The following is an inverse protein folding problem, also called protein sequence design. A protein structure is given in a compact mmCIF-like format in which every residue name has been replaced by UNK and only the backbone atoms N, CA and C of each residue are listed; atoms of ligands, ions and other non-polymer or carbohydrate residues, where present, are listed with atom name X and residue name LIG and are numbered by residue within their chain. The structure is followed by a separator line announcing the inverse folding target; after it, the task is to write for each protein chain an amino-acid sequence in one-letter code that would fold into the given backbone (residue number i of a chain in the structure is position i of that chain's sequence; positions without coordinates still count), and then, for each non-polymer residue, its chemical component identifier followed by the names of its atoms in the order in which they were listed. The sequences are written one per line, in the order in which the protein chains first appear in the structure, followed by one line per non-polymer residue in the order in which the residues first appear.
data_IF_037511508331
#
_entry.id   IF_037511508331
#
_cell.length_a   1.000
_cell.length_b   1.000
_cell.length_c   1.000
_cell.angle_alpha   90.00
_cell.angle_beta   90.00
_cell.angle_gamma   90.00
#
_symmetry.space_group_name_H-M   'P 1'
#
loop_
_entity.id
_entity.type
_entity.pdbx_description
1 polymer ?
#
# COMPACT_ATOMS: atom_id res chain seq x y z
N UNK A 1 53.45 56.98 35.77
CA UNK A 1 52.64 57.59 36.74
C UNK A 1 51.32 56.09 36.66
N UNK A 2 51.78 55.65 37.94
CA UNK A 2 52.74 55.69 39.23
C UNK A 2 52.14 54.48 40.25
N UNK A 3 53.11 53.79 40.27
CA UNK A 3 53.57 53.02 41.96
C UNK A 3 52.67 51.63 42.29
N UNK A 4 53.21 50.63 42.46
CA UNK A 4 54.63 50.02 42.96
C UNK A 4 54.54 48.82 44.07
N UNK A 5 55.58 48.25 43.61
CA UNK A 5 56.22 47.37 44.44
C UNK A 5 55.68 46.04 45.73
N UNK A 6 56.06 44.67 45.10
CA UNK A 6 56.42 44.03 46.20
C UNK A 6 55.24 43.45 47.27
N UNK A 7 55.56 42.02 47.13
CA UNK A 7 55.23 41.00 47.71
C UNK A 7 55.34 40.68 49.74
N UNK A 8 54.72 40.31 50.52
CA UNK A 8 54.82 38.85 50.74
C UNK A 8 54.08 37.63 51.28
N UNK A 9 53.81 36.27 51.14
CA UNK A 9 52.73 35.50 51.79
C UNK A 9 53.31 35.92 53.17
N UNK A 10 52.24 34.54 54.13
CA UNK A 10 51.36 33.62 53.86
C UNK A 10 50.28 33.80 54.97
N UNK A 11 49.14 32.92 54.68
CA UNK A 11 48.83 31.35 56.28
C UNK A 11 46.79 31.17 56.08
N UNK A 12 46.86 30.32 56.26
CA UNK A 12 45.00 30.07 56.99
C UNK A 12 44.74 28.64 55.87
N UNK A 13 45.26 27.62 55.83
CA UNK A 13 43.75 26.56 56.62
C UNK A 13 42.40 26.06 56.06
N UNK A 14 41.59 25.10 56.03
CA UNK A 14 41.74 23.65 56.12
C UNK A 14 41.12 22.43 55.51
N UNK A 15 40.96 21.29 55.51
CA UNK A 15 40.12 20.04 54.73
C UNK A 15 39.67 19.59 55.88
N UNK A 16 38.85 18.31 55.13
CA UNK A 16 39.07 16.70 56.08
C UNK A 16 37.65 15.94 54.78
N UNK A 17 38.13 14.95 54.20
CA UNK A 17 38.77 13.47 54.23
C UNK A 17 36.88 13.13 54.65
N UNK A 18 38.02 11.97 53.82
CA UNK A 18 36.73 10.31 53.60
C UNK A 18 37.18 9.13 54.26
N UNK A 19 36.31 8.10 54.50
CA UNK A 19 36.83 6.93 54.42
C UNK A 19 36.73 5.85 55.21
N UNK A 20 36.04 4.70 55.66
CA UNK A 20 36.93 2.91 55.55
C UNK A 20 35.33 1.88 55.71
N UNK A 21 36.10 1.17 55.12
CA UNK A 21 35.09 -0.07 55.06
C UNK A 21 34.95 -1.51 55.68
N UNK A 22 34.02 -2.14 55.97
CA UNK A 22 33.80 -3.63 55.89
C UNK A 22 34.12 -4.65 57.30
N UNK A 23 33.86 -5.99 57.57
CA UNK A 23 33.09 -6.85 56.99
C UNK A 23 32.08 -7.36 57.48
N UNK A 24 31.36 -8.03 56.91
CA UNK A 24 30.81 -9.80 56.98
C UNK A 24 29.39 -10.66 58.04
N UNK A 25 28.39 -11.02 57.03
CA UNK A 25 27.68 -12.33 57.93
C UNK A 25 26.53 -12.15 58.07
N UNK A 26 25.99 -12.90 57.68
CA UNK A 26 24.01 -14.10 58.13
C UNK A 26 23.61 -13.70 59.08
N UNK A 27 22.41 -14.24 58.58
CA UNK A 27 20.81 -15.01 59.43
C UNK A 27 19.96 -14.13 60.34
N UNK A 28 19.05 -14.57 59.76
CA UNK A 28 17.72 -14.92 60.74
C UNK A 28 16.78 -13.70 61.40
N UNK A 29 15.69 -13.97 61.16
CA UNK A 29 14.31 -13.65 61.80
C UNK A 29 13.26 -12.61 62.97
N UNK A 30 12.15 -12.97 62.02
CA UNK A 30 10.96 -11.90 62.87
C UNK A 30 10.79 -10.69 63.08
N UNK A 31 9.70 -10.07 62.72
CA UNK A 31 8.23 -10.91 62.98
C UNK A 31 7.22 -10.24 62.39
N UNK A 32 5.95 -10.80 61.68
CA UNK A 32 4.72 -10.38 60.63
C UNK A 32 3.55 -9.77 62.28
N UNK A 33 3.38 -8.74 61.17
CA UNK A 33 1.91 -8.79 61.76
C UNK A 33 1.69 -7.51 60.67
N UNK A 34 0.30 -7.08 59.64
CA UNK A 34 -0.87 -8.02 59.89
C UNK A 34 -1.96 -8.58 58.72
N UNK A 35 -2.92 -9.52 58.76
CA UNK A 35 -3.20 -10.40 58.27
C UNK A 35 -4.31 -9.97 57.29
N UNK A 36 -4.38 -10.51 56.35
CA UNK A 36 -5.65 -10.68 55.48
C UNK A 36 -6.84 -9.82 54.82
N UNK A 37 -7.01 -9.92 53.60
CA UNK A 37 -7.54 -11.70 52.65
C UNK A 37 -7.12 -11.57 51.18
N UNK A 38 -7.18 -12.79 50.96
CA UNK A 38 -7.07 -13.52 49.05
C UNK A 38 -8.35 -13.76 49.17
N UNK A 39 -8.57 -13.77 47.86
CA UNK A 39 -7.87 -14.41 46.14
C UNK A 39 -7.93 -13.74 44.97
N UNK A 40 -7.07 -14.22 44.06
CA UNK A 40 -7.51 -14.99 43.13
C UNK A 40 -7.86 -13.62 42.10
N UNK A 41 -6.76 -12.61 41.38
CA UNK A 41 -6.99 -12.45 40.25
C UNK A 41 -6.92 -13.74 39.06
N UNK A 42 -7.84 -13.76 38.58
CA UNK A 42 -8.09 -14.52 37.17
C UNK A 42 -7.24 -14.09 36.72
N UNK A 43 -6.03 -14.27 36.29
CA UNK A 43 -5.63 -14.00 34.99
C UNK A 43 -6.55 -14.78 33.66
N UNK A 44 -7.65 -14.47 33.57
CA UNK A 44 -8.10 -14.96 32.10
C UNK A 44 -7.26 -14.09 30.82
N UNK A 45 -5.82 -14.79 30.78
CA UNK A 45 -5.41 -14.18 29.41
C UNK A 45 -6.77 -14.09 28.73
N UNK A 46 -6.57 -12.70 28.03
CA UNK A 46 -7.20 -12.42 26.69
C UNK A 46 -6.32 -12.87 25.82
N UNK A 47 -6.41 -14.73 25.31
CA UNK A 47 -5.79 -15.06 23.94
C UNK A 47 -7.25 -14.20 23.16
N UNK A 48 -6.76 -13.24 22.79
CA UNK A 48 -7.13 -12.71 21.10
C UNK A 48 -6.71 -13.85 20.20
N UNK A 49 -7.05 -14.82 19.84
CA UNK A 49 -6.59 -15.32 18.62
C UNK A 49 -6.10 -14.34 17.50
N UNK A 50 -4.88 -14.19 17.71
CA UNK A 50 -4.57 -13.51 16.45
C UNK A 50 -4.35 -14.47 15.46
N UNK A 51 -5.72 -14.68 15.07
CA UNK A 51 -5.49 -15.05 13.36
C UNK A 51 -4.67 -14.65 12.46
N UNK A 52 -3.26 -14.98 12.39
CA UNK A 52 -2.31 -14.94 11.49
C UNK A 52 -2.61 -14.22 9.87
N UNK A 53 -1.58 -13.37 9.70
CA UNK A 53 -1.43 -13.98 8.41
C UNK A 53 -0.27 -13.24 7.60
N UNK A 54 0.63 -13.70 6.87
CA UNK A 54 2.08 -13.51 6.35
C UNK A 54 1.12 -13.75 5.01
N UNK A 55 0.40 -12.96 4.28
CA UNK A 55 -0.52 -13.38 3.23
C UNK A 55 0.46 -14.20 1.82
N UNK A 56 0.97 -15.13 1.93
CA UNK A 56 1.29 -16.22 0.67
C UNK A 56 0.07 -16.67 -0.34
N UNK A 57 -0.83 -16.12 -0.36
CA UNK A 57 -2.24 -16.27 -1.14
C UNK A 57 -2.77 -15.33 -1.94
N UNK A 58 -3.17 -15.18 -2.92
CA UNK A 58 -3.81 -14.39 -4.19
C UNK A 58 -5.19 -15.08 -4.38
N UNK A 59 -6.18 -13.95 -4.10
CA UNK A 59 -7.41 -14.17 -5.10
C UNK A 59 -7.17 -13.88 -6.19
N UNK A 60 -8.03 -15.09 -6.57
CA UNK A 60 -8.43 -14.84 -8.80
C UNK A 60 -9.85 -14.78 -8.57
N UNK A 61 -10.05 -13.21 -9.23
CA UNK A 61 -11.70 -13.72 -9.22
C UNK A 61 -11.81 -13.88 -10.76
N UNK A 62 -12.42 -15.08 -11.39
CA UNK A 62 -13.31 -15.47 -12.55
C UNK A 62 -14.30 -15.28 -12.96
N UNK A 63 -15.32 -13.94 -13.75
CA UNK A 63 -16.26 -14.14 -13.77
C UNK A 63 -16.79 -13.71 -15.44
N UNK A 64 -17.76 -14.32 -16.38
CA UNK A 64 -17.94 -13.39 -17.78
C UNK A 64 -18.44 -12.23 -17.84
N UNK A 65 -19.38 -11.43 -16.65
CA UNK A 65 -19.07 -10.46 -16.79
C UNK A 65 -18.83 -9.06 -15.29
N UNK A 66 -17.69 -9.37 -15.49
CA UNK A 66 -17.02 -8.85 -14.32
C UNK A 66 -16.93 -7.06 -15.22
N UNK A 67 -17.43 -6.20 -14.61
CA UNK A 67 -17.32 -4.97 -14.84
C UNK A 67 -17.25 -4.18 -13.12
N UNK A 68 -15.61 -3.81 -12.83
CA UNK A 68 -15.90 -2.91 -11.52
C UNK A 68 -16.76 -1.47 -11.79
N UNK A 69 -17.52 -1.25 -12.96
CA UNK A 69 -18.17 0.00 -13.02
C UNK A 69 -19.61 -0.04 -12.14
N UNK A 70 -20.12 -0.84 -11.96
CA UNK A 70 -21.22 -1.46 -11.52
C UNK A 70 -20.97 -1.87 -10.10
N UNK A 71 -21.90 -0.52 -9.26
CA UNK A 71 -21.76 -0.45 -7.92
C UNK A 71 -21.63 -1.95 -7.36
N UNK A 72 -22.24 -3.56 -7.51
CA UNK A 72 -22.11 -4.61 -7.14
C UNK A 72 -20.50 -4.94 -6.79
N UNK A 73 -20.59 -4.81 -7.69
CA UNK A 73 -18.79 -5.36 -8.00
C UNK A 73 -17.73 -4.75 -7.53
N UNK A 74 -17.96 -3.46 -7.88
CA UNK A 74 -17.16 -2.72 -6.72
C UNK A 74 -17.48 -2.85 -5.45
N UNK A 75 -18.99 -2.71 -4.75
CA UNK A 75 -18.97 -3.31 -3.30
C UNK A 75 -18.50 -4.95 -2.73
N UNK A 76 -18.46 -5.49 -3.76
CA UNK A 76 -18.12 -6.69 -3.81
C UNK A 76 -16.86 -7.32 -3.58
N UNK A 77 -15.75 -7.05 -4.00
CA UNK A 77 -14.51 -6.49 -4.11
C UNK A 77 -14.27 -5.25 -2.96
N UNK A 78 -14.80 -4.39 -2.63
CA UNK A 78 -14.41 -3.85 -1.28
C UNK A 78 -14.42 -4.48 -0.08
N UNK A 79 -15.47 -5.51 -0.46
CA UNK A 79 -15.88 -6.70 1.15
C UNK A 79 -15.00 -7.59 0.78
N UNK A 80 -14.16 -8.22 -0.08
CA UNK A 80 -13.15 -9.14 0.01
C UNK A 80 -11.84 -8.51 0.29
N UNK A 81 -11.39 -7.64 -0.51
CA UNK A 81 -10.32 -6.91 0.10
C UNK A 81 -9.87 -6.61 1.10
N UNK A 82 -11.45 -6.63 1.99
CA UNK A 82 -11.32 -6.45 3.86
C UNK A 82 -10.46 -7.88 4.12
N UNK A 83 -10.65 -8.46 3.40
CA UNK A 83 -10.42 -10.24 3.48
C UNK A 83 -8.55 -10.92 3.09
N UNK A 84 -8.70 -10.27 1.78
CA UNK A 84 -7.37 -10.56 1.14
C UNK A 84 -7.36 -9.57 0.57
N UNK A 85 -5.71 -9.18 0.55
CA UNK A 85 -4.57 -8.16 -0.02
C UNK A 85 -4.70 -7.80 -1.39
N UNK A 86 -4.59 -9.02 -1.81
CA UNK A 86 -4.02 -9.09 -3.69
C UNK A 86 -5.64 -9.38 -3.71
N UNK A 87 -6.29 -9.52 -4.97
CA UNK A 87 -7.29 -10.05 -5.64
C UNK A 87 -7.27 -9.43 -7.15
N UNK A 88 -6.95 -10.41 -8.40
CA UNK A 88 -6.52 -10.44 -9.22
C UNK A 88 -8.24 -10.24 -9.88
N UNK A 89 -8.48 -10.17 -10.96
CA UNK A 89 -10.00 -10.15 -11.32
C UNK A 89 -9.66 -10.69 -13.24
N UNK A 90 -10.73 -11.27 -13.61
CA UNK A 90 -10.24 -11.68 -14.90
C UNK A 90 -11.73 -12.10 -15.42
N UNK A 91 -11.92 -11.65 -16.96
CA UNK A 91 -13.38 -12.00 -17.96
C UNK A 91 -12.77 -13.27 -18.73
N UNK A 92 -11.70 -13.34 -19.26
CA UNK A 92 -11.52 -14.42 -19.80
C UNK A 92 -11.06 -16.00 -19.01
N UNK A 93 -11.25 -16.95 -19.47
CA UNK A 93 -10.92 -18.30 -18.82
C UNK A 93 -9.76 -18.66 -19.02
N UNK A 94 -9.19 -18.54 -20.51
CA UNK A 94 -7.83 -18.98 -20.96
C UNK A 94 -6.80 -17.87 -20.19
N UNK A 95 -7.09 -16.61 -20.33
CA UNK A 95 -6.13 -15.34 -19.36
C UNK A 95 -5.24 -16.12 -18.08
N UNK A 96 -7.41 -16.25 -17.64
CA UNK A 96 -7.44 -16.40 -15.96
C UNK A 96 -6.63 -18.07 -15.42
N UNK A 97 -6.22 -19.29 -16.31
CA UNK A 97 -5.92 -20.13 -16.19
C UNK A 97 -4.19 -20.03 -16.78
N UNK A 98 -3.60 -19.53 -17.72
CA UNK A 98 -2.30 -18.79 -18.17
C UNK A 98 -1.79 -17.93 -16.88
N UNK A 99 -2.42 -17.20 -16.52
CA UNK A 99 -1.90 -16.60 -14.79
C UNK A 99 -2.02 -17.28 -14.12
N UNK A 100 -2.74 -18.07 -13.53
CA UNK A 100 -2.54 -19.57 -12.24
C UNK A 100 -1.58 -19.93 -12.61
N UNK A 101 -1.12 -20.52 -13.81
CA UNK A 101 0.45 -21.23 -13.98
C UNK A 101 1.28 -20.67 -14.08
N UNK A 102 1.72 -19.38 -14.50
CA UNK A 102 2.72 -18.46 -13.91
C UNK A 102 3.11 -18.58 -12.92
N UNK A 103 2.00 -18.47 -12.00
CA UNK A 103 2.60 -18.37 -10.22
C UNK A 103 2.88 -19.59 -9.64
N UNK A 104 3.96 -20.46 -9.60
CA UNK A 104 4.27 -21.13 -9.15
C UNK A 104 4.57 -21.42 -7.38
N UNK A 105 5.01 -20.37 -6.76
CA UNK A 105 5.28 -20.12 -5.45
C UNK A 105 3.99 -19.49 -4.55
N UNK A 106 2.66 -19.61 -5.33
CA UNK A 106 1.59 -18.68 -4.70
C UNK A 106 1.04 -19.38 -4.44
N UNK A 107 0.17 -19.71 -3.25
CA UNK A 107 -0.94 -20.06 -2.94
C UNK A 107 -3.02 -19.40 -3.33
N UNK A 108 -3.11 -20.12 -4.43
CA UNK A 108 -4.54 -19.34 -4.94
C UNK A 108 -5.63 -19.66 -4.83
N UNK A 109 -6.71 -18.48 -4.38
CA UNK A 109 -8.03 -18.53 -3.54
C UNK A 109 -9.04 -18.25 -5.21
N UNK A 110 -9.70 -18.96 -5.42
CA UNK A 110 -10.26 -19.11 -7.08
C UNK A 110 -11.79 -18.67 -6.44
N UNK A 111 -12.53 -17.37 -6.97
CA UNK A 111 -13.81 -16.93 -6.91
C UNK A 111 -14.49 -17.98 -8.20
N UNK A 112 -15.06 -18.43 -8.49
CA UNK A 112 -15.55 -18.39 -9.88
C UNK A 112 -17.38 -18.20 -10.13
N UNK A 113 -17.43 -17.45 -11.82
CA UNK A 113 -18.74 -16.89 -11.64
C UNK A 113 -19.55 -18.77 -11.85
N UNK A 114 -20.82 -19.41 -11.13
CA UNK A 114 -21.61 -20.41 -11.77
C UNK A 114 -21.54 -20.48 -13.23
N UNK A 115 -21.55 -19.56 -14.20
CA UNK A 115 -21.76 -19.48 -15.08
C UNK A 115 -20.50 -20.34 -16.17
N UNK A 116 -19.57 -20.64 -15.53
CA UNK A 116 -18.15 -21.10 -15.70
C UNK A 116 -16.98 -22.37 -14.53
N UNK A 117 -17.65 -22.11 -14.25
CA UNK A 117 -18.08 -23.01 -12.89
C UNK A 117 -17.59 -24.55 -13.54
N UNK A 118 -18.89 -25.21 -14.53
CA UNK A 118 -18.32 -26.76 -15.18
C UNK A 118 -17.30 -26.38 -16.10
N UNK A 119 -17.17 -25.34 -16.88
CA UNK A 119 -16.39 -25.31 -18.04
C UNK A 119 -15.06 -25.11 -17.06
N UNK A 120 -14.43 -24.86 -16.36
CA UNK A 120 -12.98 -24.00 -15.75
C UNK A 120 -12.88 -24.89 -14.47
N UNK A 121 -13.61 -25.62 -13.88
CA UNK A 121 -13.01 -26.20 -12.69
C UNK A 121 -12.59 -27.42 -12.99
N UNK A 122 -13.04 -28.27 -14.11
CA UNK A 122 -12.28 -29.25 -14.58
C UNK A 122 -10.32 -29.21 -14.85
N UNK A 123 -10.37 -27.64 -15.66
CA UNK A 123 -9.23 -27.50 -16.38
C UNK A 123 -8.26 -27.20 -14.93
N UNK A 124 -8.60 -26.47 -13.97
CA UNK A 124 -8.17 -26.06 -12.93
C UNK A 124 -7.65 -26.82 -11.42
N UNK A 125 -8.53 -27.90 -11.32
CA UNK A 125 -8.90 -28.31 -10.24
C UNK A 125 -7.67 -28.82 -9.54
N UNK A 126 -6.76 -29.93 -10.68
CA UNK A 126 -5.33 -30.63 -10.17
C UNK A 126 -4.22 -29.45 -10.18
N UNK A 127 -4.40 -28.39 -10.50
CA UNK A 127 -2.95 -27.45 -10.26
C UNK A 127 -2.96 -26.98 -8.92
N UNK A 128 -1.59 -27.33 -8.71
CA UNK A 128 -0.85 -27.01 -7.03
C UNK A 128 -0.71 -25.94 -6.51
N UNK A 129 -0.76 -25.20 -7.40
CA UNK A 129 -1.07 -23.83 -6.70
C UNK A 129 -2.83 -23.02 -6.21
N UNK A 130 -3.30 -24.27 -7.03
CA UNK A 130 -5.28 -23.93 -6.18
C UNK A 130 -5.07 -24.22 -5.51
N UNK A 131 -5.59 -23.45 -4.49
CA UNK A 131 -6.21 -24.18 -3.05
C UNK A 131 -7.21 -24.51 -2.93
N UNK A 132 -7.93 -23.24 -2.95
CA UNK A 132 -9.19 -23.17 -2.72
C UNK A 132 -10.52 -22.85 -4.07
N UNK A 133 -11.42 -23.07 -4.42
CA UNK A 133 -12.52 -22.63 -5.19
C UNK A 133 -13.72 -22.33 -4.74
N UNK A 134 -14.30 -21.29 -4.85
CA UNK A 134 -15.51 -20.67 -4.24
C UNK A 134 -16.16 -20.16 -5.84
N UNK A 135 -17.85 -20.80 -5.65
CA UNK A 135 -18.49 -21.07 -6.91
C UNK A 135 -19.05 -19.46 -6.56
N UNK A 136 -19.65 -18.71 -7.26
CA UNK A 136 -20.89 -17.36 -7.12
C UNK A 136 -21.76 -17.17 -8.25
N UNK A 137 -22.64 -17.85 -7.46
CA UNK A 137 -24.14 -17.64 -8.45
C UNK A 137 -25.47 -18.22 -7.65
N UNK A 138 -26.61 -17.17 -8.67
CA UNK A 138 -28.04 -17.01 -8.14
C UNK A 138 -28.51 -18.55 -8.20
N UNK A 139 -28.10 -19.58 -8.32
CA UNK A 139 -28.78 -20.66 -8.85
C UNK A 139 -27.90 -22.25 -7.39
N UNK A 140 -27.86 -21.73 -6.35
CA UNK A 140 -26.98 -22.74 -4.99
C UNK A 140 -26.98 -24.08 -5.62
N UNK A 141 -28.42 -24.56 -5.52
CA UNK A 141 -28.97 -26.10 -5.74
C UNK A 141 -28.17 -26.66 -6.84
N UNK A 142 -28.03 -25.71 -8.21
CA UNK A 142 -27.42 -26.62 -9.33
C UNK A 142 -26.33 -27.11 -9.10
N UNK A 143 -25.22 -26.21 -8.29
CA UNK A 143 -24.00 -26.56 -8.68
C UNK A 143 -23.77 -27.15 -6.87
N UNK A 144 -24.25 -26.75 -6.73
CA UNK A 144 -24.01 -27.71 -4.36
C UNK A 144 -24.15 -29.08 -4.88
N UNK A 145 -24.58 -30.07 -5.43
CA UNK A 145 -24.53 -31.33 -5.95
C UNK A 145 -23.67 -31.41 -6.86
N UNK A 146 -23.03 -30.95 -7.97
CA UNK A 146 -21.84 -30.88 -9.03
C UNK A 146 -20.74 -30.79 -8.00
N UNK A 147 -20.35 -29.68 -7.06
CA UNK A 147 -19.35 -29.41 -6.44
C UNK A 147 -18.81 -30.51 -5.65
N UNK A 148 -19.60 -31.09 -5.12
CA UNK A 148 -19.42 -32.41 -4.43
C UNK A 148 -18.24 -33.62 -5.02
N UNK A 149 -18.34 -33.40 -6.09
CA UNK A 149 -17.14 -34.09 -6.83
C UNK A 149 -15.91 -33.40 -6.81
N UNK A 150 -15.80 -32.37 -6.52
CA UNK A 150 -14.17 -31.77 -6.82
C UNK A 150 -14.46 -31.22 -5.10
N UNK A 151 -13.29 -31.63 -4.10
CA UNK A 151 -12.33 -31.19 -3.29
C UNK A 151 -12.43 -30.17 -2.62
N UNK A 152 -11.20 -29.42 -3.87
CA UNK A 152 -10.79 -28.39 -3.31
C UNK A 152 -12.24 -26.93 -3.75
N UNK A 153 -13.41 -27.20 -4.23
CA UNK A 153 -14.46 -26.32 -4.04
C UNK A 153 -15.10 -26.71 -2.94
N UNK A 154 -14.78 -25.55 -2.03
CA UNK A 154 -15.00 -25.37 -0.72
C UNK A 154 -16.92 -24.59 -0.77
N UNK A 155 -17.15 -24.03 -1.08
CA UNK A 155 -18.95 -23.57 -1.51
C UNK A 155 -19.41 -23.14 -2.78
N UNK A 156 -20.55 -22.92 -2.63
CA UNK A 156 -21.26 -22.09 -3.51
C UNK A 156 -22.28 -21.59 -2.31
N UNK A 157 -22.00 -20.13 -3.26
CA UNK A 157 -22.73 -18.83 -2.78
C UNK A 157 -23.38 -18.03 -3.60
N UNK A 158 -24.36 -17.50 -2.90
CA UNK A 158 -25.31 -16.63 -3.64
C UNK A 158 -24.91 -14.90 -3.22
N UNK A 159 -24.42 -14.92 -2.00
CA UNK A 159 -24.13 -13.72 -1.41
C UNK A 159 -22.26 -13.89 -1.18
N UNK A 160 -21.52 -12.59 -1.35
CA UNK A 160 -20.92 -12.40 -1.13
C UNK A 160 -19.92 -12.07 0.10
N UNK A 161 -20.67 -12.32 1.63
CA UNK A 161 -20.26 -11.85 2.60
C UNK A 161 -19.96 -13.46 3.15
N UNK A 162 -20.78 -14.55 2.60
CA UNK A 162 -20.36 -16.00 3.04
C UNK A 162 -18.84 -16.18 2.03
N UNK A 163 -18.57 -15.92 1.18
CA UNK A 163 -17.22 -15.90 0.37
C UNK A 163 -16.25 -15.60 1.33
N UNK A 164 -16.76 -14.26 1.83
CA UNK A 164 -15.54 -13.60 2.86
C UNK A 164 -15.23 -14.66 3.49
N UNK A 165 -16.38 -15.11 4.47
CA UNK A 165 -15.77 -15.83 5.64
C UNK A 165 -15.35 -17.24 5.20
N UNK A 166 -15.57 -17.96 4.17
CA UNK A 166 -15.02 -18.97 3.54
C UNK A 166 -14.08 -18.72 3.38
N UNK A 167 -13.64 -17.52 2.44
CA UNK A 167 -11.90 -17.38 2.09
C UNK A 167 -11.26 -17.00 2.97
N UNK A 168 -11.74 -16.44 4.56
CA UNK A 168 -10.79 -16.09 5.42
C UNK A 168 -10.46 -17.59 6.42
N UNK A 169 -11.21 -18.62 6.36
CA UNK A 169 -11.19 -19.39 6.80
C UNK A 169 -9.99 -20.18 6.04
N UNK A 170 -10.52 -20.20 5.07
CA UNK A 170 -9.21 -21.25 3.79
C UNK A 170 -7.50 -20.72 4.21
N UNK A 171 -7.73 -19.25 4.17
CA UNK A 171 -7.04 -18.20 3.85
C UNK A 171 -5.94 -18.71 5.64
N UNK A 172 -6.46 -18.68 6.17
CA UNK A 172 -6.01 -19.46 8.01
C UNK A 172 -5.61 -20.79 7.96
N UNK A 173 -6.33 -21.83 7.14
CA UNK A 173 -6.05 -23.20 6.96
C UNK A 173 -4.40 -23.48 6.05
N UNK A 174 -4.46 -22.39 5.01
CA UNK A 174 -2.92 -21.87 4.30
C UNK A 174 -1.57 -21.72 5.11
N UNK A 175 -1.99 -21.09 6.62
CA UNK A 175 -0.82 -20.95 7.18
C UNK A 175 -0.50 -21.64 8.11
N UNK A 176 -1.62 -22.67 8.09
CA UNK A 176 -1.53 -23.86 9.33
C UNK A 176 -0.34 -24.82 8.66
N UNK A 177 -0.33 -24.79 7.33
CA UNK A 177 0.63 -25.68 6.66
C UNK A 177 1.55 -25.20 6.57
N UNK A 178 2.14 -24.15 6.94
CA UNK A 178 3.25 -23.43 6.67
C UNK A 178 4.47 -24.07 7.88
N UNK A 179 5.50 -23.96 8.05
CA UNK A 179 6.79 -24.50 9.11
C UNK A 179 6.17 -23.38 10.12
N UNK A 180 6.57 -24.01 11.41
CA UNK A 180 6.28 -23.47 12.12
C UNK A 180 7.08 -21.95 12.66
N UNK A 181 6.87 -21.09 12.45
CA UNK A 181 7.36 -19.60 12.38
C UNK A 181 7.74 -20.14 14.28
N UNK A 182 9.06 -20.45 14.32
CA UNK A 182 9.49 -20.24 15.57
C UNK A 182 9.70 -19.05 16.03
N UNK A 183 9.31 -18.80 17.05
CA UNK A 183 9.22 -18.03 18.85
C UNK A 183 9.90 -16.68 17.69
N UNK A 184 9.05 -15.36 18.47
CA UNK A 184 9.40 -13.92 17.95
C UNK A 184 8.84 -13.69 16.73
N UNK A 185 7.37 -13.88 16.09
CA UNK A 185 6.69 -12.35 15.85
C UNK A 185 7.13 -11.24 16.29
N UNK A 186 8.07 -10.59 15.04
CA UNK A 186 8.56 -9.31 15.73
C UNK A 186 7.19 -8.18 15.92
N UNK A 187 7.21 -7.10 17.06
CA UNK A 187 5.78 -7.01 17.17
C UNK A 187 5.27 -5.39 16.29
N UNK A 188 6.21 -5.07 15.62
CA UNK A 188 6.69 -4.28 14.31
C UNK A 188 5.91 -4.79 13.11
N UNK A 189 6.19 -5.95 13.03
CA UNK A 189 5.36 -6.60 11.54
C UNK A 189 3.84 -6.45 11.73
N UNK A 190 3.29 -6.58 12.98
CA UNK A 190 2.17 -6.87 13.34
C UNK A 190 1.17 -5.04 12.96
N UNK A 191 2.48 -4.45 13.71
CA UNK A 191 1.69 -2.88 13.78
C UNK A 191 1.38 -2.49 11.85
N UNK A 192 2.64 -2.42 11.47
CA UNK A 192 2.80 -1.98 9.97
C UNK A 192 1.83 -2.86 8.92
N UNK A 193 1.33 -3.85 9.36
CA UNK A 193 -0.06 -4.88 8.59
C UNK A 193 -1.14 -3.67 9.07
N UNK A 194 -1.35 -3.66 10.24
CA UNK A 194 -3.04 -3.08 10.77
C UNK A 194 -2.76 -1.68 10.16
N UNK A 195 -1.54 -1.22 10.14
CA UNK A 195 -1.70 0.24 9.85
C UNK A 195 -1.92 0.39 8.08
N UNK A 196 -1.90 -0.41 7.52
CA UNK A 196 -1.57 -0.65 5.74
C UNK A 196 -3.06 -0.73 5.79
N UNK A 197 -4.07 -1.50 6.47
CA UNK A 197 -5.23 -1.80 6.36
C UNK A 197 -5.90 -0.45 6.79
N UNK A 198 -5.57 0.28 7.62
CA UNK A 198 -6.18 1.78 8.15
C UNK A 198 -5.98 2.30 6.73
N UNK A 199 -4.82 2.10 5.95
CA UNK A 199 -4.17 3.31 5.49
C UNK A 199 -5.25 3.22 3.48
N UNK A 200 -5.15 2.03 3.70
CA UNK A 200 -5.36 1.43 2.55
C UNK A 200 -6.96 1.74 2.08
N UNK A 201 -7.91 2.12 3.37
CA UNK A 201 -8.96 2.83 3.65
C UNK A 201 -9.47 3.82 3.38
N UNK A 202 -8.82 4.81 2.94
CA UNK A 202 -8.24 6.15 2.74
C UNK A 202 -8.18 6.95 1.13
N UNK A 203 -9.20 6.90 0.73
CA UNK A 203 -9.54 7.10 -1.19
C UNK A 203 -8.24 8.25 -1.11
N UNK A 204 -7.08 8.66 -1.39
CA UNK A 204 -6.42 9.78 -2.17
C UNK A 204 -6.83 10.24 -3.29
N UNK A 205 -7.19 9.32 -4.21
CA UNK A 205 -7.47 10.04 -5.53
C UNK A 205 -8.78 10.83 -5.34
N UNK A 206 -9.99 10.59 -4.61
CA UNK A 206 -11.10 11.50 -4.30
C UNK A 206 -10.38 13.27 -3.68
N UNK A 207 -9.30 12.72 -2.69
CA UNK A 207 -9.04 13.62 -2.19
C UNK A 207 -8.53 14.94 -3.16
N UNK A 208 -7.69 14.28 -3.88
CA UNK A 208 -6.60 14.94 -4.69
C UNK A 208 -7.71 15.80 -5.43
N UNK A 209 -8.60 15.54 -6.37
CA UNK A 209 -9.91 16.21 -6.93
C UNK A 209 -10.24 17.54 -6.48
N UNK A 210 -10.71 16.81 -4.99
CA UNK A 210 -11.04 17.89 -4.06
C UNK A 210 -10.18 19.37 -3.49
N UNK A 211 -9.53 18.92 -3.39
CA UNK A 211 -8.41 20.18 -3.87
C UNK A 211 -8.06 20.97 -4.65
N UNK A 212 -7.54 20.09 -6.08
CA UNK A 212 -8.14 21.06 -6.93
C UNK A 212 -9.39 21.90 -7.22
N UNK A 213 -10.51 21.48 -6.91
CA UNK A 213 -11.60 21.75 -6.60
C UNK A 213 -11.73 22.93 -5.55
N UNK A 214 -11.31 22.87 -4.81
CA UNK A 214 -11.45 24.23 -3.71
C UNK A 214 -10.43 25.08 -3.70
N UNK A 215 -9.18 24.51 -4.44
CA UNK A 215 -7.69 25.74 -5.01
C UNK A 215 -8.57 26.30 -6.39
N UNK A 216 -8.87 25.43 -7.28
CA UNK A 216 -10.15 26.29 -8.09
C UNK A 216 -11.27 27.62 -7.69
N UNK A 217 -11.95 27.01 -7.06
CA UNK A 217 -13.19 27.79 -6.55
C UNK A 217 -12.42 29.09 -5.48
N UNK A 218 -11.32 29.32 -4.67
CA UNK A 218 -10.38 30.08 -3.85
C UNK A 218 -10.03 31.14 -4.75
N UNK A 219 -9.46 30.36 -6.58
CA UNK A 219 -8.89 31.17 -7.48
C UNK A 219 -9.75 32.34 -8.00
N UNK A 220 -11.09 31.67 -8.21
CA UNK A 220 -12.66 31.96 -9.27
C UNK A 220 -13.43 32.33 -8.18
N UNK A 221 -13.74 33.18 -7.13
CA UNK A 221 -14.56 33.66 -6.58
C UNK A 221 -16.27 33.83 -7.24
N UNK A 222 -15.75 34.21 -8.08
CA UNK A 222 -16.85 35.07 -9.16
C UNK A 222 -17.58 33.36 -9.64
N UNK A 223 -16.90 32.71 -10.01
CA UNK A 223 -17.96 31.25 -10.00
C UNK A 223 -18.25 30.55 -8.88
N UNK A 224 -18.70 30.95 -7.62
CA UNK A 224 -18.82 30.56 -6.24
C UNK A 224 -20.44 31.58 -5.93
N UNK A 225 -21.55 30.88 -6.27
CA UNK A 225 -22.60 32.25 -6.52
C UNK A 225 -22.91 32.45 -4.82
N UNK A 226 -22.78 31.77 -3.99
CA UNK A 226 -23.04 31.80 -2.78
C UNK A 226 -22.11 31.72 -1.10
N UNK A 227 -22.08 32.77 -0.24
CA UNK A 227 -21.05 32.02 0.92
C UNK A 227 -21.16 30.56 1.42
N UNK A 228 -22.49 29.90 1.44
CA UNK A 228 -22.88 28.57 1.84
C UNK A 228 -22.12 27.48 1.20
N UNK A 229 -22.24 27.62 -0.05
CA UNK A 229 -21.37 26.69 -1.19
C UNK A 229 -19.42 26.81 -0.49
N UNK A 230 -19.23 28.25 -0.64
CA UNK A 230 -18.02 28.30 -0.58
C UNK A 230 -17.83 27.54 1.12
N UNK A 231 -18.56 27.88 2.12
CA UNK A 231 -18.35 26.86 3.00
C UNK A 231 -18.59 25.49 3.41
N UNK A 232 -18.84 25.01 2.76
CA UNK A 232 -19.65 23.76 2.26
C UNK A 232 -18.30 22.96 1.65
N UNK A 233 -17.79 23.94 0.39
CA UNK A 233 -16.44 23.46 0.03
C UNK A 233 -15.14 23.72 0.73
N UNK A 234 -15.00 24.61 1.85
CA UNK A 234 -14.03 24.69 2.86
C UNK A 234 -14.37 23.73 3.68
N UNK A 235 -15.60 23.40 4.55
CA UNK A 235 -15.38 21.97 5.23
C UNK A 235 -15.46 20.97 4.49
N UNK A 236 -15.93 20.57 3.36
CA UNK A 236 -15.05 19.33 3.15
C UNK A 236 -14.02 19.20 3.14
N UNK A 237 -13.04 20.10 2.36
CA UNK A 237 -11.69 20.21 1.81
C UNK A 237 -11.04 20.16 3.99
N UNK A 238 -11.51 20.68 4.56
CA UNK A 238 -11.25 20.32 6.15
C UNK A 238 -10.96 19.31 6.55
N UNK A 239 -12.37 18.57 6.48
CA UNK A 239 -12.54 16.80 6.60
C UNK A 239 -11.23 15.98 5.63
N UNK A 240 -11.03 16.17 4.66
CA UNK A 240 -10.44 15.92 3.78
C UNK A 240 -9.28 15.94 4.07
N UNK A 241 -8.67 17.07 4.51
CA UNK A 241 -7.32 16.80 4.86
C UNK A 241 -7.08 16.72 6.35
N UNK A 242 -8.01 16.63 7.36
CA UNK A 242 -7.92 15.94 8.63
C UNK A 242 -7.64 14.45 7.93
N UNK A 243 -8.12 13.73 7.19
CA UNK A 243 -7.95 12.30 6.87
C UNK A 243 -6.09 11.96 6.46
N UNK A 244 -5.94 13.26 5.27
CA UNK A 244 -4.02 13.26 5.31
C UNK A 244 -3.79 13.00 6.37
N UNK A 245 -3.99 14.20 7.81
CA UNK A 245 -3.39 14.46 8.75
C UNK A 245 -3.13 13.00 9.40
N UNK A 246 -4.10 12.29 9.45
CA UNK A 246 -4.49 10.97 9.95
C UNK A 246 -3.36 10.21 10.04
N UNK A 247 -3.55 9.61 8.19
CA UNK A 247 -2.50 8.95 7.68
C UNK A 247 -1.00 9.17 7.77
N UNK A 248 -0.58 10.21 8.11
CA UNK A 248 0.96 10.93 7.86
C UNK A 248 0.87 10.37 9.47
N UNK A 249 0.07 10.42 10.80
CA UNK A 249 0.71 10.60 11.58
C UNK A 249 0.83 8.65 11.61
N UNK A 250 -0.21 7.99 11.62
CA UNK A 250 0.20 6.19 11.37
C UNK A 250 1.57 6.11 10.61
N UNK A 251 1.45 6.91 9.31
CA UNK A 251 3.02 6.24 8.50
C UNK A 251 4.02 6.74 8.94
N UNK A 252 4.27 7.79 9.86
CA UNK A 252 5.21 8.29 10.87
C UNK A 252 5.35 7.58 11.65
N UNK A 253 4.51 6.85 12.58
CA UNK A 253 4.40 5.98 13.75
C UNK A 253 4.67 4.57 13.38
N UNK A 254 4.45 4.11 11.67
CA UNK A 254 5.13 2.90 11.53
C UNK A 254 6.30 2.91 11.53
N UNK A 255 7.08 4.18 10.59
CA UNK A 255 8.35 4.55 10.44
C UNK A 255 8.97 4.32 11.50
N UNK A 256 8.69 5.06 12.58
CA UNK A 256 9.52 5.03 13.88
C UNK A 256 9.73 3.95 14.69
N UNK A 257 8.77 2.98 14.35
CA UNK A 257 8.67 1.58 15.53
C UNK A 257 9.27 0.50 13.84
N UNK A 258 9.49 0.35 13.14
CA UNK A 258 10.45 0.10 11.81
C UNK A 258 11.85 0.29 12.02
N UNK A 259 12.37 2.21 12.30
CA UNK A 259 13.65 2.22 12.16
C UNK A 259 14.42 1.40 13.84
N UNK A 260 13.53 1.17 15.01
CA UNK A 260 14.01 0.88 16.21
C UNK A 260 14.22 -0.64 15.90
N UNK A 261 13.18 -1.00 15.00
CA UNK A 261 13.06 -2.98 14.83
C UNK A 261 13.87 -3.47 13.45
N UNK A 262 14.14 -2.27 12.77
CA UNK A 262 14.34 -3.12 11.11
C UNK A 262 15.89 -2.46 10.86
N UNK A 263 16.94 -3.39 10.28
CA UNK A 263 18.62 -2.67 9.38
C UNK A 263 17.58 -1.61 8.31
N UNK A 264 19.10 -0.56 8.86
CA UNK A 264 18.78 0.25 7.84
C UNK A 264 18.71 0.58 6.40
N UNK A 265 18.91 -0.42 5.59
CA UNK A 265 18.26 -0.86 4.39
C UNK A 265 16.84 -2.09 4.25
N UNK A 266 16.52 -1.89 5.14
CA UNK A 266 15.08 -2.67 4.91
C UNK A 266 14.13 -2.52 4.14
N UNK A 267 13.85 -3.41 3.05
CA UNK A 267 12.82 -2.63 2.35
C UNK A 267 11.58 -2.40 2.83
N UNK A 268 11.11 -2.82 3.83
CA UNK A 268 9.88 -2.14 4.78
C UNK A 268 10.22 -0.46 4.80
N UNK A 269 11.31 -0.17 4.54
CA UNK A 269 11.74 1.45 5.36
C UNK A 269 11.68 2.49 4.23
N UNK A 270 11.94 1.90 3.28
CA UNK A 270 11.06 2.40 2.02
C UNK A 270 10.02 2.42 1.40
N UNK A 271 9.09 0.90 1.78
CA UNK A 271 7.70 1.24 1.84
C UNK A 271 6.87 2.22 2.32
N UNK A 272 7.13 2.44 3.87
CA UNK A 272 7.05 3.35 4.51
C UNK A 272 7.35 4.94 4.13
N UNK A 273 8.76 5.22 3.63
CA UNK A 273 9.41 6.34 3.05
C UNK A 273 8.18 6.84 1.84
N UNK A 274 8.49 5.88 0.89
CA UNK A 274 7.09 5.77 -0.16
C UNK A 274 6.02 6.29 0.17
N UNK A 275 5.37 6.01 1.05
CA UNK A 275 3.83 5.86 1.39
C UNK A 275 3.77 7.41 1.86
N UNK A 276 4.75 7.79 3.40
CA UNK A 276 4.71 9.10 3.22
C UNK A 276 4.68 10.16 2.58
N UNK A 277 5.78 9.59 1.60
CA UNK A 277 5.73 10.59 0.26
C UNK A 277 4.55 11.00 -0.70
N UNK A 278 3.80 9.76 -0.54
CA UNK A 278 2.74 9.78 -1.44
C UNK A 278 1.50 11.20 -0.43
N UNK A 279 1.47 10.56 0.78
CA UNK A 279 0.59 11.40 1.55
C UNK A 279 0.68 13.02 1.50
N UNK A 280 2.18 13.22 1.77
CA UNK A 280 3.24 14.56 1.27
C UNK A 280 2.26 15.43 -0.56
N UNK A 281 2.77 13.89 -1.38
CA UNK A 281 2.80 14.79 -2.49
C UNK A 281 0.89 15.10 -2.37
N UNK A 282 0.36 14.22 -2.25
CA UNK A 282 -1.47 14.71 -2.06
C UNK A 282 -1.93 15.77 -1.26
N UNK A 283 -1.11 16.01 -0.01
CA UNK A 283 -1.21 17.33 0.21
C UNK A 283 -0.44 18.79 0.01
N UNK A 284 0.15 18.34 -1.28
CA UNK A 284 0.49 19.08 -1.77
C UNK A 284 2.28 19.94 -1.38
N UNK A 285 2.79 19.27 -0.29
CA UNK A 285 3.54 19.42 0.37
C UNK A 285 4.91 18.72 -0.48
N UNK A 286 5.14 19.54 -1.56
CA UNK A 286 6.21 18.49 -2.62
C UNK A 286 7.74 18.50 -2.22
N UNK A 287 7.92 19.45 -1.15
CA UNK A 287 9.51 19.20 -1.04
C UNK A 287 9.47 18.21 0.11
N UNK A 288 8.60 18.05 0.82
CA UNK A 288 8.31 16.88 1.71
C UNK A 288 8.13 15.26 0.95
N UNK A 289 7.20 15.36 0.12
CA UNK A 289 6.69 14.26 -0.75
C UNK A 289 8.29 13.60 -1.51
N UNK A 290 9.36 14.88 -1.80
CA UNK A 290 10.28 14.40 -2.58
C UNK A 290 11.04 14.05 -1.73
N UNK A 291 11.85 14.52 -0.64
CA UNK A 291 12.40 13.86 0.48
C UNK A 291 12.32 12.26 1.13
N UNK A 292 10.93 12.56 1.04
CA UNK A 292 10.55 10.73 1.65
C UNK A 292 10.76 10.14 0.39
N UNK A 293 10.14 10.29 -0.57
CA UNK A 293 10.37 9.27 -1.82
C UNK A 293 12.39 9.44 -2.54
N UNK A 294 13.12 10.04 -2.42
CA UNK A 294 14.68 10.10 -2.05
C UNK A 294 14.87 9.19 -1.71
N UNK A 295 14.36 9.03 -0.08
CA UNK A 295 14.91 8.25 1.05
C UNK A 295 14.59 6.81 0.72
N UNK A 296 13.17 6.68 0.02
CA UNK A 296 13.18 5.31 -0.01
C UNK A 296 13.90 4.86 -1.41
N UNK A 297 13.87 5.52 -2.27
CA UNK A 297 14.75 5.35 -3.28
C UNK A 297 15.66 4.83 -3.07
N UNK A 298 16.71 5.77 -1.91
CA UNK A 298 18.34 5.89 -1.40
C UNK A 298 18.14 4.03 -1.01
N UNK A 299 17.27 3.73 0.06
CA UNK A 299 17.71 2.37 0.43
C UNK A 299 17.00 1.15 -0.87
N UNK A 300 16.10 1.29 -1.58
CA UNK A 300 15.46 0.63 -2.51
C UNK A 300 17.10 0.04 -3.30
N UNK A 301 17.71 1.11 -3.88
CA UNK A 301 19.05 0.88 -4.42
C UNK A 301 20.28 0.08 -3.60
N UNK A 302 20.21 -0.18 -2.43
CA UNK A 302 20.89 -0.42 -1.88
C UNK A 302 20.49 -2.27 -1.30
N UNK A 303 19.31 -2.50 -1.72
CA UNK A 303 18.46 -3.96 -1.25
C UNK A 303 17.78 -4.23 -2.30
N UNK A 304 17.80 -3.36 -3.59
CA UNK A 304 17.11 -4.38 -4.48
C UNK A 304 18.02 -4.16 -5.49
N UNK A 305 17.91 -5.17 -6.92
CA UNK A 305 18.79 -5.21 -8.36
C UNK A 305 18.39 -3.82 -8.90
N UNK A 306 19.21 -3.36 -9.82
CA UNK A 306 19.42 -2.10 -10.38
C UNK A 306 17.66 -1.76 -11.41
N UNK A 307 17.34 -3.54 -11.98
CA UNK A 307 16.21 -3.25 -12.55
C UNK A 307 14.67 -3.46 -11.62
N UNK A 308 14.91 -3.42 -10.71
CA UNK A 308 13.75 -4.02 -9.71
C UNK A 308 12.64 -3.06 -9.71
N UNK A 309 11.22 -3.21 -10.51
CA UNK A 309 10.03 -2.91 -10.54
C UNK A 309 9.68 -1.38 -9.41
N UNK A 310 10.45 -2.06 -8.61
CA UNK A 310 9.63 -0.50 -7.24
C UNK A 310 11.13 0.54 -7.22
N UNK A 311 11.78 0.02 -7.80
CA UNK A 311 12.72 1.59 -8.18
C UNK A 311 12.22 2.26 -9.36
N UNK A 312 11.60 1.77 -10.05
CA UNK A 312 10.84 2.29 -11.19
C UNK A 312 9.56 2.94 -10.91
N UNK A 313 8.56 2.35 -9.53
CA UNK A 313 7.56 3.36 -9.35
C UNK A 313 8.38 4.15 -8.36
N UNK A 314 9.37 4.02 -7.51
CA UNK A 314 10.15 5.77 -7.32
C UNK A 314 10.51 6.45 -8.14
N UNK A 315 10.96 6.32 -9.40
CA UNK A 315 11.17 7.11 -10.46
C UNK A 315 10.06 7.97 -10.60
N UNK A 316 9.16 7.15 -10.81
CA UNK A 316 8.02 7.24 -11.51
C UNK A 316 7.06 8.76 -10.80
N UNK A 317 7.36 8.13 -9.52
CA UNK A 317 6.77 9.24 -7.76
C UNK A 317 7.44 10.38 -8.27
N UNK A 318 8.78 10.34 -7.89
CA UNK A 318 9.42 11.70 -8.29
C UNK A 318 9.14 12.18 -8.94
N UNK A 319 9.19 11.89 -9.97
CA UNK A 319 9.33 12.75 -11.80
C UNK A 319 7.22 13.24 -12.17
N UNK A 320 6.90 13.02 -11.00
CA UNK A 320 5.26 13.39 -10.85
C UNK A 320 4.94 14.79 -10.10
N UNK A 321 6.03 14.59 -8.99
CA UNK A 321 6.14 15.53 -7.97
C UNK A 321 6.77 16.37 -8.58
N UNK A 322 7.72 16.48 -9.46
CA UNK A 322 8.52 17.57 -10.27
C UNK A 322 7.87 18.24 -11.81
N UNK A 323 6.40 16.99 -11.97
CA UNK A 323 5.67 17.74 -12.94
C UNK A 323 5.16 18.42 -12.11
N UNK A 324 4.30 18.55 -11.18
CA UNK A 324 3.50 18.91 -10.80
C UNK A 324 4.09 20.32 -9.97
N UNK A 325 5.13 20.09 -9.85
CA UNK A 325 6.38 21.95 -9.47
C UNK A 325 6.82 22.48 -10.65
N UNK A 326 6.14 21.74 -11.95
CA UNK A 326 6.57 22.83 -13.38
C UNK A 326 8.47 22.57 -13.19
N UNK A 327 8.39 21.52 -13.05
CA UNK A 327 10.22 21.42 -13.29
C UNK A 327 10.63 20.25 -14.14
N UNK A 328 9.81 20.54 -15.48
CA UNK A 328 9.60 19.41 -16.48
C UNK A 328 10.82 18.68 -17.20
N UNK A 329 12.41 19.21 -16.77
CA UNK A 329 13.55 18.60 -17.30
C UNK A 329 13.99 17.89 -16.17
N UNK A 330 13.35 17.86 -14.87
CA UNK A 330 13.52 16.69 -13.76
C UNK A 330 12.60 15.76 -13.76
N UNK A 331 11.26 15.91 -13.88
CA UNK A 331 10.45 14.94 -14.42
C UNK A 331 10.81 13.90 -15.79
N UNK A 332 11.25 14.23 -17.15
CA UNK A 332 12.15 13.54 -17.93
C UNK A 332 12.80 13.16 -17.78
N UNK A 333 13.85 13.38 -16.67
CA UNK A 333 15.11 12.29 -16.51
C UNK A 333 14.32 11.32 -15.25
N UNK A 334 13.45 11.69 -14.49
CA UNK A 334 12.88 10.36 -13.51
C UNK A 334 12.09 9.75 -14.51
N UNK A 335 11.09 9.98 -15.60
CA UNK A 335 10.14 9.04 -15.72
C UNK A 335 11.01 8.46 -16.92
N UNK A 336 12.42 8.92 -18.24
CA UNK A 336 12.79 8.27 -18.34
C UNK A 336 13.78 6.85 -17.57
N UNK A 337 14.53 7.81 -16.49
CA UNK A 337 14.63 6.40 -15.89
C UNK A 337 14.00 4.82 -15.69
N UNK A 338 12.29 5.67 -14.77
CA UNK A 338 11.49 4.41 -14.87
C UNK A 338 11.09 3.78 -15.98
N UNK A 339 11.23 4.23 -17.24
CA UNK A 339 10.63 3.48 -18.57
C UNK A 339 12.08 2.44 -18.67
N UNK A 340 12.87 2.91 -18.66
CA UNK A 340 14.64 1.81 -19.02
C UNK A 340 14.31 0.91 -18.11
N UNK A 341 13.96 1.17 -16.88
CA UNK A 341 14.13 -0.27 -16.09
C UNK A 341 12.71 -0.64 -16.25
N UNK A 342 11.46 -0.15 -16.62
CA UNK A 342 10.18 -1.42 -16.76
C UNK A 342 10.76 -2.22 -17.72
N UNK A 343 11.15 -1.24 -19.36
CA UNK A 343 11.28 -1.96 -20.20
C UNK A 343 12.39 -3.19 -20.40
N UNK A 344 13.02 -3.34 -18.99
CA UNK A 344 13.93 -4.30 -19.05
C UNK A 344 13.19 -5.62 -18.24
N UNK A 345 12.56 -5.18 -17.16
CA UNK A 345 11.92 -5.32 -16.36
C UNK A 345 10.54 -6.20 -16.72
N UNK A 346 9.87 -5.56 -17.65
CA UNK A 346 8.65 -6.15 -18.11
C UNK A 346 8.16 -6.43 -19.69
N UNK A 347 7.26 -6.92 -19.90
CA UNK A 347 7.14 -7.39 -21.12
C UNK A 347 6.56 -6.27 -22.18
N UNK A 348 6.82 -5.80 -23.47
CA UNK A 348 6.67 -4.61 -23.94
C UNK A 348 5.39 -3.99 -23.79
N UNK A 349 4.11 -4.70 -23.40
CA UNK A 349 2.74 -3.91 -24.01
C UNK A 349 2.25 -4.24 -22.49
N UNK A 350 3.05 -4.25 -21.54
CA UNK A 350 2.90 -4.24 -19.80
C UNK A 350 2.52 -3.17 -19.50
N UNK A 351 1.11 -2.93 -19.04
CA UNK A 351 -0.06 -1.61 -19.02
C UNK A 351 0.70 -0.32 -18.25
N UNK A 352 1.97 -0.83 -17.41
CA UNK A 352 2.56 0.24 -16.68
C UNK A 352 3.84 0.97 -17.02
N UNK A 353 3.72 0.55 -18.14
CA UNK A 353 4.69 0.82 -19.26
C UNK A 353 3.84 2.13 -20.04
N UNK A 354 2.40 1.72 -20.21
CA UNK A 354 1.91 3.13 -20.59
C UNK A 354 1.64 4.44 -20.04
N UNK A 355 1.42 3.73 -18.69
CA UNK A 355 0.96 5.14 -17.52
C UNK A 355 2.33 6.14 -17.87
N UNK A 356 3.61 4.96 -17.98
CA UNK A 356 5.01 6.15 -18.13
C UNK A 356 5.02 6.56 -19.15
N UNK A 357 4.40 6.03 -19.96
CA UNK A 357 5.01 7.06 -21.80
C UNK A 357 3.76 7.99 -21.71
N UNK A 358 2.54 7.81 -21.28
CA UNK A 358 1.36 9.17 -21.19
C UNK A 358 2.20 10.36 -20.04
N UNK A 359 2.90 9.63 -19.06
CA UNK A 359 3.31 10.97 -18.30
C UNK A 359 4.44 12.24 -18.78
N UNK A 360 5.34 11.09 -19.77
CA UNK A 360 6.32 11.67 -21.02
C UNK A 360 5.86 12.53 -21.57
N UNK A 361 4.99 11.79 -22.17
CA UNK A 361 3.67 12.90 -23.37
C UNK A 361 2.93 13.67 -22.81
N UNK A 362 2.56 14.09 -21.44
CA UNK A 362 2.61 15.59 -21.28
C UNK A 362 3.32 16.38 -20.42
N UNK A 363 4.20 15.61 -20.54
CA UNK A 363 5.35 16.63 -19.96
C UNK A 363 5.73 17.20 -20.75
N UNK A 364 5.88 16.91 -22.13
CA UNK A 364 6.04 17.32 -23.60
C UNK A 364 5.09 18.62 -23.92
N UNK A 365 3.65 17.97 -24.03
CA UNK A 365 2.30 18.99 -24.11
C UNK A 365 2.52 19.86 -23.45
N UNK A 366 3.24 20.07 -22.23
CA UNK A 366 3.19 21.25 -21.42
C UNK A 366 4.19 22.27 -21.33
N UNK A 367 5.46 21.05 -22.15
CA UNK A 367 6.57 22.04 -22.44
C UNK A 367 6.22 22.86 -23.98
N UNK A 368 5.18 22.42 -24.55
CA UNK A 368 4.46 22.86 -25.85
C UNK A 368 5.53 22.04 -26.95
N UNK A 369 5.68 20.94 -26.77
CA UNK A 369 6.60 20.15 -27.88
C UNK A 369 5.55 18.86 -28.35
N UNK A 370 4.56 19.44 -28.84
CA UNK A 370 3.71 18.50 -29.46
C UNK A 370 3.73 17.73 -30.21
N UNK A 371 4.72 17.50 -30.77
CA UNK A 371 4.91 16.42 -32.37
C UNK A 371 5.91 15.12 -30.93
N UNK A 372 6.65 15.44 -29.95
CA UNK A 372 6.99 14.26 -29.26
C UNK A 372 6.10 13.89 -28.15
N UNK A 373 4.45 15.10 -28.01
CA UNK A 373 3.68 14.31 -27.14
C UNK A 373 2.66 13.53 -27.59
N UNK A 374 2.61 14.17 -28.78
CA UNK A 374 1.87 13.05 -29.31
C UNK A 374 2.59 11.46 -29.89
N UNK A 375 3.26 11.81 -30.28
CA UNK A 375 4.49 10.51 -30.23
C UNK A 375 4.33 9.12 -29.39
N UNK A 376 4.52 9.64 -28.24
CA UNK A 376 4.12 9.75 -26.55
C UNK A 376 2.66 8.63 -26.35
N UNK A 377 1.98 10.09 -26.37
CA UNK A 377 0.83 9.24 -26.16
C UNK A 377 0.38 8.40 -26.86
N UNK A 378 0.49 8.18 -28.40
CA UNK A 378 0.38 7.25 -29.30
C UNK A 378 1.10 5.85 -28.74
N UNK A 379 2.32 5.89 -28.28
CA UNK A 379 2.76 4.18 -27.85
C UNK A 379 1.88 4.19 -26.72
N UNK A 380 1.23 5.16 -25.56
CA UNK A 380 0.64 4.62 -24.19
C UNK A 380 -0.42 3.97 -24.93
N UNK A 381 -1.22 4.34 -25.98
CA UNK A 381 -2.80 4.30 -26.22
C UNK A 381 -2.42 3.01 -27.02
N UNK A 382 -1.84 2.73 -27.76
CA UNK A 382 -0.97 1.27 -28.62
C UNK A 382 -1.00 0.07 -27.27
N UNK A 383 -0.03 0.59 -26.65
CA UNK A 383 0.18 -0.52 -25.46
C UNK A 383 -1.75 -1.27 -24.76
N UNK A 384 -2.31 0.32 -24.15
CA UNK A 384 -3.29 0.15 -23.64
C UNK A 384 -4.58 -0.51 -24.51
N UNK A 385 -4.34 -0.40 -25.95
CA UNK A 385 -5.39 -1.03 -27.08
C UNK A 385 -5.38 -2.90 -27.18
N UNK A 386 -3.77 -3.15 -26.87
CA UNK A 386 -3.13 -4.17 -26.63
C UNK A 386 -3.21 -5.16 -25.42
N UNK A 387 -3.85 -4.57 -24.60
CA UNK A 387 -3.19 -4.88 -23.05
C UNK A 387 -4.75 -5.00 -22.20
N UNK A 388 -5.89 -3.71 -23.00
CA UNK A 388 -7.00 -3.73 -22.03
C UNK A 388 -8.05 -3.79 -23.02
N UNK A 389 -9.64 -4.56 -22.59
CA UNK A 389 -10.26 -4.49 -23.41
C UNK A 389 -10.97 -3.67 -24.19
N UNK A 390 -11.43 -3.47 -25.58
CA UNK A 390 -11.67 -2.40 -26.61
C UNK A 390 -12.45 -1.07 -25.68
N UNK A 391 -13.34 -1.24 -24.77
CA UNK A 391 -13.86 -0.21 -24.36
C UNK A 391 -13.63 0.24 -22.71
N UNK A 392 -12.12 0.14 -22.29
CA UNK A 392 -11.32 0.61 -20.93
C UNK A 392 -11.22 1.57 -21.31
N UNK A 393 -11.92 2.36 -19.75
CA UNK A 393 -11.99 4.04 -19.66
C UNK A 393 -10.58 4.74 -20.49
N UNK A 394 -9.16 3.50 -19.44
CA UNK A 394 -8.05 4.38 -19.94
C UNK A 394 -7.69 4.41 -21.58
N UNK A 395 -8.49 3.32 -22.34
CA UNK A 395 -8.25 3.67 -23.67
C UNK A 395 -8.32 5.02 -24.26
N UNK A 396 -10.05 5.76 -23.82
CA UNK A 396 -10.44 6.58 -23.71
C UNK A 396 -10.24 7.91 -23.62
N UNK A 397 -9.16 7.50 -22.64
CA UNK A 397 -8.69 8.96 -21.86
C UNK A 397 -7.61 9.54 -22.63
N UNK A 398 -6.62 7.70 -23.04
CA UNK A 398 -5.58 8.26 -24.17
C UNK A 398 -5.96 9.03 -25.31
N UNK A 399 -6.96 8.31 -26.23
CA UNK A 399 -7.39 8.72 -27.06
C UNK A 399 -7.84 10.63 -27.41
N UNK A 400 -8.78 10.97 -26.07
CA UNK A 400 -8.82 12.03 -25.80
C UNK A 400 -7.83 13.14 -25.65
N UNK A 401 -6.62 12.53 -24.81
CA UNK A 401 -5.37 13.18 -24.75
C UNK A 401 -4.79 13.43 -26.33
N UNK A 402 -4.66 12.06 -26.90
CA UNK A 402 -4.03 12.38 -28.19
C UNK A 402 -4.76 13.56 -29.13
N UNK A 403 -5.89 13.59 -29.00
CA UNK A 403 -6.85 14.31 -30.05
C UNK A 403 -6.84 15.79 -29.12
N UNK A 404 -6.62 15.74 -27.76
CA UNK A 404 -6.53 17.49 -27.91
C UNK A 404 -5.14 17.91 -28.22
N UNK A 405 -4.12 17.14 -28.20
CA UNK A 405 -2.70 17.75 -28.56
C UNK A 405 -2.62 17.63 -30.15
N UNK A 406 -3.19 16.77 -30.97
CA UNK A 406 -3.31 17.15 -32.22
C UNK A 406 -4.58 18.43 -32.73
N UNK A 407 -4.92 19.15 -31.68
CA UNK A 407 -5.93 20.26 -31.86
C UNK A 407 -4.79 21.64 -31.38
N UNK A 408 -3.80 21.14 -30.92
CA UNK A 408 -3.08 22.30 -30.39
C UNK A 408 -1.89 22.51 -31.39
N UNK A 409 -1.72 21.21 -32.67
CA UNK A 409 -0.81 21.57 -33.47
C UNK A 409 -1.40 21.99 -34.20
#
# INVERSE_FOLDING_TARGET
MGCGASSPMPIGNLPNERSSLLPTSSTTLNQQLDLNQNPKRDRSRIVVPLDELVQNFLLVWLDEKFDESVDDYGHSIKQLRRTVNKIETFCETDECIEYILQLQNQKILLIISGALCETVVPRVHNMTQLYSIYVFCQKKEKYEEWAKDWPKVKGVFTEIIPICDAVRQSARQCDEDSVPIGSEIEPSFMYTQLFKEIILTIDFHKTKEVKDLVEYARKHPDYVENNEQLEFINKFGEENMGEYSKALSYYEKDLEISLKALPPNHPNLAASYNNIGMVYDNMGEYSKALSSYERSLEIQKIALPPNHPDLASSYNNIGMVYYNTGEYSKALSSYERSLEIKKIALPPNHPSLADTYENIGLVHEDMGDYTKSLSFLQRACNIREKSLPPQHPKITKSQNNIDNVKKKM
#
